data_IF_130727405480
#
_entry.id   IF_130727405480
#
_cell.length_a   1.000
_cell.length_b   1.000
_cell.length_c   1.000
_cell.angle_alpha   90.00
_cell.angle_beta   90.00
_cell.angle_gamma   90.00
#
_symmetry.space_group_name_H-M   'P 1'
#
loop_
_entity.id
_entity.type
_entity.pdbx_description
1 polymer ?
#
# COMPACT_ATOMS: atom_id res chain seq x y z
N UNK A 1 14.80 -52.41 -27.78
CA UNK A 1 13.42 -52.34 -27.79
C UNK A 1 13.58 -51.10 -26.53
N UNK A 2 12.65 -49.99 -26.72
CA UNK A 2 12.25 -48.75 -25.93
C UNK A 2 11.08 -48.14 -26.20
N UNK A 3 10.18 -48.86 -25.52
CA UNK A 3 8.76 -48.29 -25.56
C UNK A 3 8.35 -47.11 -25.77
N UNK A 4 8.02 -45.96 -26.42
CA UNK A 4 7.81 -44.76 -26.12
C UNK A 4 6.12 -44.02 -25.50
N UNK A 5 6.34 -44.01 -24.37
CA UNK A 5 4.66 -43.50 -23.99
C UNK A 5 4.54 -42.24 -25.10
N UNK A 6 2.72 -42.66 -25.64
CA UNK A 6 2.62 -40.86 -26.37
C UNK A 6 1.58 -40.56 -25.50
N UNK A 7 1.64 -39.33 -24.72
CA UNK A 7 0.83 -38.44 -24.84
C UNK A 7 -0.81 -38.41 -25.39
N UNK A 8 -1.73 -38.36 -24.79
CA UNK A 8 -2.32 -38.12 -25.77
C UNK A 8 -3.31 -36.14 -25.62
N UNK A 9 -3.82 -35.65 -26.63
CA UNK A 9 -3.92 -33.93 -26.59
C UNK A 9 -5.39 -33.71 -25.98
N UNK A 10 -4.97 -32.29 -25.02
CA UNK A 10 -6.29 -31.98 -24.40
C UNK A 10 -6.74 -31.26 -25.36
N UNK A 11 -8.20 -31.36 -25.49
CA UNK A 11 -9.16 -30.73 -26.45
C UNK A 11 -9.57 -29.43 -25.17
N UNK A 12 -10.02 -27.89 -25.84
CA UNK A 12 -10.31 -26.77 -25.32
C UNK A 12 -12.19 -27.17 -24.84
N UNK A 13 -12.22 -25.98 -24.02
CA UNK A 13 -13.76 -26.29 -23.17
C UNK A 13 -14.60 -24.97 -23.90
N UNK A 14 -15.33 -25.17 -24.88
CA UNK A 14 -16.60 -23.93 -24.75
C UNK A 14 -17.11 -23.52 -24.06
N UNK A 15 -17.89 -22.10 -23.56
CA UNK A 15 -18.90 -21.97 -22.53
C UNK A 15 -20.12 -21.65 -23.14
N UNK A 16 -20.61 -22.59 -22.47
CA UNK A 16 -22.40 -22.79 -22.64
C UNK A 16 -23.18 -21.75 -21.88
N UNK A 17 -24.00 -20.98 -22.25
CA UNK A 17 -24.63 -19.66 -21.75
C UNK A 17 -26.27 -20.16 -21.53
N UNK A 18 -26.46 -20.74 -20.13
CA UNK A 18 -28.06 -20.75 -20.08
C UNK A 18 -27.70 -19.97 -17.85
N UNK A 19 -29.42 -19.30 -18.36
CA UNK A 19 -29.59 -19.04 -16.87
C UNK A 19 -30.26 -20.26 -15.73
N UNK A 20 -30.52 -20.41 -14.84
CA UNK A 20 -31.45 -20.05 -13.82
C UNK A 20 -31.54 -20.42 -12.32
N UNK A 21 -31.79 -19.67 -10.91
CA UNK A 21 -32.26 -19.94 -9.70
C UNK A 21 -31.11 -20.92 -8.79
N UNK A 22 -30.84 -20.29 -7.95
CA UNK A 22 -30.84 -20.56 -6.31
C UNK A 22 -31.60 -22.21 -5.77
N UNK A 23 -30.36 -22.66 -5.22
CA UNK A 23 -30.31 -22.78 -3.42
C UNK A 23 -29.30 -23.59 -2.93
N UNK A 24 -28.45 -23.06 -2.38
CA UNK A 24 -28.11 -24.09 -1.27
C UNK A 24 -27.12 -23.59 -0.05
N UNK A 25 -27.49 -24.20 1.68
CA UNK A 25 -26.96 -23.48 2.86
C UNK A 25 -25.95 -24.03 2.93
N UNK A 26 -24.88 -23.37 4.00
CA UNK A 26 -23.53 -23.28 4.03
C UNK A 26 -23.53 -24.57 5.05
N UNK A 27 -22.37 -25.44 5.06
CA UNK A 27 -21.76 -26.35 6.10
C UNK A 27 -20.57 -26.28 6.12
N UNK A 28 -19.49 -26.38 7.08
CA UNK A 28 -18.03 -26.30 7.50
C UNK A 28 -17.84 -27.45 7.76
N UNK A 29 -16.52 -28.00 7.57
CA UNK A 29 -15.44 -29.28 7.63
C UNK A 29 -14.67 -28.97 8.86
N UNK A 30 -14.39 -29.48 9.88
CA UNK A 30 -13.44 -29.68 10.93
C UNK A 30 -12.34 -29.69 10.85
N UNK A 31 -10.88 -29.25 11.42
CA UNK A 31 -9.42 -29.71 11.19
C UNK A 31 -8.86 -30.92 11.90
N UNK A 32 -7.77 -31.16 11.11
CA UNK A 32 -7.02 -32.49 10.39
C UNK A 32 -6.34 -32.90 11.98
N UNK A 33 -6.29 -34.10 12.48
CA UNK A 33 -5.49 -34.40 14.03
C UNK A 33 -4.23 -34.65 13.44
N UNK A 34 -2.90 -34.19 14.21
CA UNK A 34 -1.75 -34.77 14.42
C UNK A 34 -1.27 -35.76 15.02
N UNK A 35 -1.04 -37.27 14.81
CA UNK A 35 -0.23 -37.69 15.52
C UNK A 35 1.37 -37.60 15.51
N UNK A 36 1.85 -37.67 17.03
CA UNK A 36 3.33 -37.56 17.50
C UNK A 36 3.66 -38.79 17.68
N UNK A 37 4.69 -39.91 17.96
CA UNK A 37 4.80 -41.20 18.70
C UNK A 37 5.64 -41.07 19.72
N UNK A 38 6.25 -42.09 20.34
CA UNK A 38 6.27 -42.66 21.56
C UNK A 38 8.08 -43.08 21.29
N UNK A 39 8.77 -42.29 22.93
CA UNK A 39 9.89 -43.08 22.63
C UNK A 39 10.71 -42.13 24.30
N UNK A 40 10.99 -43.48 24.94
CA UNK A 40 11.58 -43.46 26.31
C UNK A 40 13.06 -43.48 26.50
N UNK A 41 13.54 -43.07 27.69
CA UNK A 41 14.51 -43.79 28.64
C UNK A 41 16.04 -43.14 27.94
N UNK A 42 17.58 -43.05 29.00
CA UNK A 42 17.23 -42.77 30.45
C UNK A 42 18.65 -41.77 30.68
N UNK A 43 18.68 -41.82 32.06
CA UNK A 43 19.77 -41.88 32.58
C UNK A 43 20.56 -40.35 32.48
N UNK A 44 21.46 -39.62 33.86
CA UNK A 44 21.98 -38.89 34.17
C UNK A 44 22.06 -37.90 35.50
N UNK A 45 22.46 -38.10 36.69
CA UNK A 45 22.30 -37.05 37.68
C UNK A 45 23.22 -36.08 38.17
N UNK A 46 22.90 -36.06 39.63
CA UNK A 46 23.83 -34.91 40.33
C UNK A 46 23.06 -33.11 39.64
N UNK A 47 23.03 -32.25 40.96
CA UNK A 47 22.91 -32.03 42.45
C UNK A 47 22.60 -30.93 43.24
N UNK A 48 21.89 -31.62 44.11
CA UNK A 48 21.96 -29.84 45.28
C UNK A 48 20.98 -28.07 44.57
N UNK A 49 20.26 -27.98 45.73
CA UNK A 49 19.75 -28.15 47.09
C UNK A 49 18.50 -27.44 47.10
N UNK A 50 18.09 -28.42 48.93
CA UNK A 50 16.42 -27.95 49.29
C UNK A 50 16.16 -26.59 50.19
N UNK A 51 15.47 -26.88 50.70
CA UNK A 51 14.55 -27.41 51.32
C UNK A 51 12.64 -27.37 51.12
N UNK A 52 11.93 -28.02 51.05
CA UNK A 52 10.71 -27.97 51.82
C UNK A 52 9.98 -28.40 52.99
N UNK A 53 9.05 -28.72 53.28
CA UNK A 53 7.74 -28.13 52.77
C UNK A 53 6.72 -27.51 53.82
N UNK A 54 5.41 -27.03 53.13
CA UNK A 54 4.00 -27.08 53.84
C UNK A 54 3.01 -28.28 53.78
N UNK A 55 2.83 -29.02 54.87
CA UNK A 55 1.21 -30.13 54.33
C UNK A 55 0.62 -29.46 55.83
N UNK A 56 -1.00 -30.05 55.05
CA UNK A 56 -2.25 -29.40 55.48
C UNK A 56 -2.45 -30.87 56.33
N UNK A 57 -2.62 -30.07 57.74
CA UNK A 57 -3.43 -31.30 58.77
C UNK A 57 -5.16 -32.25 58.52
N UNK A 58 -5.37 -32.61 58.43
CA UNK A 58 -6.25 -33.52 58.35
C UNK A 58 -7.34 -33.21 60.52
N UNK A 59 -8.35 -33.24 60.66
CA UNK A 59 -9.13 -32.97 61.84
C UNK A 59 -9.21 -34.21 62.63
N UNK A 60 -9.95 -34.08 63.83
CA UNK A 60 -10.64 -34.92 64.70
C UNK A 60 -10.10 -35.15 66.10
N UNK A 61 -10.55 -34.59 67.23
CA UNK A 61 -11.04 -35.56 68.29
C UNK A 61 -10.89 -34.57 69.35
N UNK A 62 -12.43 -34.47 69.95
CA UNK A 62 -12.68 -34.21 71.31
C UNK A 62 -12.62 -35.05 72.65
N UNK A 63 -12.14 -34.94 73.72
CA UNK A 63 -12.53 -34.84 74.86
C UNK A 63 -13.57 -33.96 75.79
N UNK A 64 -13.93 -34.73 76.70
CA UNK A 64 -15.48 -34.09 77.40
C UNK A 64 -15.13 -33.65 78.95
N UNK A 65 -15.75 -32.80 79.10
CA UNK A 65 -16.68 -32.75 80.72
C UNK A 65 -16.10 -31.76 81.85
N UNK A 66 -16.71 -30.98 82.60
CA UNK A 66 -17.34 -30.58 83.79
C UNK A 66 -16.30 -30.03 84.41
N UNK A 67 -16.52 -28.93 84.97
CA UNK A 67 -16.39 -27.80 86.36
C UNK A 67 -15.91 -27.73 87.15
N UNK A 68 -15.36 -26.33 87.26
CA UNK A 68 -15.06 -26.05 88.64
C UNK A 68 -15.80 -24.51 88.58
N UNK A 69 -16.14 -23.74 89.65
CA UNK A 69 -16.67 -23.17 90.12
C UNK A 69 -15.83 -22.24 91.33
N UNK A 70 -15.38 -20.87 90.92
CA UNK A 70 -14.68 -20.39 92.15
C UNK A 70 -14.58 -19.00 92.28
N UNK A 71 -14.96 -18.21 93.01
CA UNK A 71 -14.84 -17.15 93.30
C UNK A 71 -14.73 -16.01 92.68
N UNK A 72 -15.56 -14.67 92.10
CA UNK A 72 -14.95 -13.32 91.60
C UNK A 72 -14.34 -12.88 92.06
N UNK A 73 -12.96 -12.60 92.05
CA UNK A 73 -12.17 -11.05 92.52
C UNK A 73 -13.67 -9.83 92.06
N UNK A 74 -13.66 -8.50 92.94
CA UNK A 74 -14.74 -7.66 92.29
C UNK A 74 -13.53 -7.06 90.70
N UNK A 75 -14.50 -6.90 89.26
CA UNK A 75 -14.12 -6.52 88.44
C UNK A 75 -13.50 -4.97 89.06
N UNK A 76 -12.32 -4.52 88.30
CA UNK A 76 -12.12 -2.93 87.99
C UNK A 76 -13.07 -1.92 87.92
N UNK A 77 -13.33 -1.28 88.17
CA UNK A 77 -14.34 -0.22 87.83
C UNK A 77 -14.48 -0.69 85.92
N UNK A 78 -15.16 -0.87 85.67
CA UNK A 78 -15.78 -0.89 84.69
C UNK A 78 -16.90 0.32 84.44
N UNK A 79 -16.79 0.92 83.14
CA UNK A 79 -17.91 2.03 82.65
C UNK A 79 -19.05 1.46 82.16
N UNK A 80 -19.72 1.12 83.21
CA UNK A 80 -20.70 1.02 83.68
C UNK A 80 -21.71 1.23 84.64
N UNK A 81 -22.09 2.59 84.15
CA UNK A 81 -23.71 3.52 84.71
C UNK A 81 -24.26 3.09 83.69
N UNK A 82 -24.16 3.34 82.10
CA UNK A 82 -25.21 3.40 81.23
C UNK A 82 -24.90 2.78 80.02
N UNK A 83 -24.29 1.49 80.08
CA UNK A 83 -24.15 0.46 78.97
C UNK A 83 -25.17 -0.47 78.50
N UNK A 84 -25.99 -0.29 77.61
CA UNK A 84 -27.34 -0.98 77.09
C UNK A 84 -27.15 -1.89 76.06
N UNK A 85 -25.92 -1.96 75.51
CA UNK A 85 -26.31 -2.95 74.45
C UNK A 85 -25.02 -4.11 75.13
N UNK A 86 -23.89 -4.09 76.42
CA UNK A 86 -23.38 -5.08 76.77
C UNK A 86 -21.97 -5.23 75.85
N UNK A 87 -21.55 -4.32 75.52
CA UNK A 87 -19.84 -4.80 74.53
C UNK A 87 -18.88 -4.16 75.55
N UNK A 88 -18.94 -3.53 77.21
CA UNK A 88 -18.17 -2.97 77.96
C UNK A 88 -17.75 -1.48 77.81
N UNK A 89 -18.50 -1.01 76.81
CA UNK A 89 -17.73 0.48 76.84
C UNK A 89 -18.93 1.53 77.33
N UNK A 90 -19.09 2.63 76.93
CA UNK A 90 -20.59 3.49 77.94
C UNK A 90 -20.02 5.14 78.02
N UNK A 91 -20.86 5.62 78.07
CA UNK A 91 -21.10 7.06 78.54
C UNK A 91 -20.70 8.15 78.90
N UNK A 92 -20.03 7.34 80.56
CA UNK A 92 -20.12 7.26 81.78
C UNK A 92 -18.59 8.38 82.31
N UNK A 93 -19.15 9.44 83.15
CA UNK A 93 -18.26 10.58 83.46
C UNK A 93 -16.99 9.85 84.13
N UNK A 94 -16.67 8.28 84.23
CA UNK A 94 -15.77 7.29 84.93
C UNK A 94 -15.09 6.88 83.45
N UNK A 95 -15.29 6.95 82.25
CA UNK A 95 -14.99 6.37 81.03
C UNK A 95 -13.60 7.52 80.62
N UNK A 96 -12.64 6.41 80.30
CA UNK A 96 -11.18 7.42 79.49
C UNK A 96 -11.45 7.90 78.17
N UNK A 97 -12.37 7.33 77.41
CA UNK A 97 -13.13 7.85 76.09
C UNK A 97 -14.54 7.42 76.06
N UNK A 98 -15.70 8.38 76.20
CA UNK A 98 -16.91 7.83 76.22
C UNK A 98 -17.46 7.29 74.91
N UNK A 99 -18.37 6.25 75.07
CA UNK A 99 -19.17 5.57 73.94
C UNK A 99 -19.74 6.47 73.36
N UNK A 100 -19.99 6.52 71.98
CA UNK A 100 -21.00 7.62 70.92
C UNK A 100 -22.20 6.95 70.63
N UNK A 101 -22.36 5.96 71.00
CA UNK A 101 -24.04 5.09 70.61
C UNK A 101 -23.95 3.92 71.62
N UNK A 102 -24.44 3.99 73.10
CA UNK A 102 -24.23 2.85 73.74
C UNK A 102 -25.84 2.25 73.62
N UNK A 103 -26.35 2.12 72.47
CA UNK A 103 -27.13 1.15 72.25
C UNK A 103 -27.13 0.37 70.78
N UNK A 104 -25.48 0.27 70.56
CA UNK A 104 -25.08 -0.29 68.98
C UNK A 104 -23.28 -0.75 69.78
N UNK A 105 -23.26 -1.91 70.16
CA UNK A 105 -22.21 -3.14 70.37
C UNK A 105 -20.92 -3.10 68.97
N UNK A 106 -21.17 -2.34 68.11
CA UNK A 106 -20.36 -1.96 67.20
C UNK A 106 -19.86 -0.92 66.57
N UNK A 107 -20.44 0.17 67.54
CA UNK A 107 -19.48 1.45 67.82
C UNK A 107 -19.01 1.88 69.18
N UNK A 108 -17.63 1.97 69.04
CA UNK A 108 -17.05 2.20 70.42
C UNK A 108 -15.92 2.36 70.18
N UNK A 109 -15.52 3.38 71.47
CA UNK A 109 -13.88 4.19 71.51
C UNK A 109 -12.84 2.83 70.50
N UNK A 110 -12.12 2.92 69.53
CA UNK A 110 -11.45 2.46 68.67
C UNK A 110 -11.91 1.13 67.75
N UNK A 111 -12.82 0.93 67.46
CA UNK A 111 -13.84 0.26 66.45
C UNK A 111 -12.92 0.59 64.94
N UNK A 112 -13.61 -0.35 63.98
CA UNK A 112 -13.13 -0.21 62.83
C UNK A 112 -14.21 0.26 61.98
N UNK A 113 -13.85 1.15 61.46
CA UNK A 113 -15.02 2.16 60.71
C UNK A 113 -15.72 1.73 59.70
N UNK A 114 -16.52 1.12 59.40
CA UNK A 114 -17.48 0.86 58.01
C UNK A 114 -17.99 2.08 57.33
N UNK A 115 -18.43 1.65 55.98
CA UNK A 115 -18.82 2.84 55.33
C UNK A 115 -19.93 2.99 55.27
N UNK A 116 -20.73 4.13 56.51
CA UNK A 116 -22.18 4.04 56.47
C UNK A 116 -22.23 5.86 56.93
N UNK A 117 -21.54 6.29 57.07
CA UNK A 117 -21.62 8.35 57.79
C UNK A 117 -21.72 7.75 59.32
N UNK A 118 -21.51 6.61 59.91
CA UNK A 118 -21.11 6.51 60.90
C UNK A 118 -19.77 7.56 61.56
N UNK A 119 -19.27 7.48 62.61
CA UNK A 119 -18.51 7.87 63.86
C UNK A 119 -17.71 6.49 64.83
N UNK A 120 -17.99 5.18 64.34
CA UNK A 120 -17.60 4.11 64.75
C UNK A 120 -17.11 4.03 66.14
N UNK A 121 -15.52 4.14 65.72
CA UNK A 121 -14.29 4.67 66.38
C UNK A 121 -14.36 5.87 67.43
N UNK A 122 -15.47 6.65 67.50
CA UNK A 122 -16.02 7.71 68.47
C UNK A 122 -14.71 8.71 68.76
N UNK A 123 -13.74 8.62 67.60
CA UNK A 123 -12.32 9.59 67.89
C UNK A 123 -12.96 11.14 67.51
N UNK A 124 -14.46 11.73 66.44
CA UNK A 124 -14.86 12.94 66.03
C UNK A 124 -14.60 13.16 64.67
N UNK A 125 -13.93 12.12 63.85
CA UNK A 125 -14.07 11.84 62.46
C UNK A 125 -14.88 11.11 62.16
N UNK A 126 -15.25 10.40 60.57
CA UNK A 126 -16.51 9.83 60.14
C UNK A 126 -15.63 9.56 58.60
N UNK A 127 -15.85 7.68 58.78
CA UNK A 127 -15.81 7.10 57.65
C UNK A 127 -14.23 7.14 57.56
N UNK A 128 -13.38 7.56 58.37
CA UNK A 128 -11.43 7.64 58.13
C UNK A 128 -11.09 6.35 57.92
N UNK A 129 -9.89 6.49 58.43
CA UNK A 129 -8.87 5.13 57.96
C UNK A 129 -9.21 4.18 56.38
N UNK A 130 -10.32 4.08 56.05
CA UNK A 130 -10.64 3.33 54.81
C UNK A 130 -9.64 3.73 53.71
N UNK A 131 -10.22 2.57 52.83
CA UNK A 131 -8.89 2.71 51.99
C UNK A 131 -9.76 2.98 50.45
N UNK A 132 -8.24 3.48 49.39
CA UNK A 132 -8.50 3.52 48.52
C UNK A 132 -8.82 2.48 47.40
N UNK A 133 -9.79 2.86 46.08
CA UNK A 133 -10.06 2.03 45.11
C UNK A 133 -9.19 2.52 43.91
N UNK A 134 -8.16 2.07 43.46
CA UNK A 134 -7.46 1.63 41.92
C UNK A 134 -8.40 1.17 40.99
N UNK A 135 -8.53 1.42 39.57
CA UNK A 135 -9.01 1.19 38.60
C UNK A 135 -8.61 2.12 36.78
N UNK A 136 -8.90 1.25 36.21
CA UNK A 136 -8.11 1.54 34.82
C UNK A 136 -6.67 1.47 34.50
N UNK A 137 -6.43 1.22 33.26
CA UNK A 137 -4.97 0.77 32.72
C UNK A 137 -4.69 2.19 32.25
N UNK A 138 -3.17 2.38 32.01
CA UNK A 138 -2.67 3.86 31.30
C UNK A 138 -3.18 4.69 31.75
N UNK A 139 -3.88 5.96 30.65
CA UNK A 139 -4.54 7.25 30.60
C UNK A 139 -5.42 7.23 32.08
N UNK A 140 -6.20 6.22 31.41
CA UNK A 140 -7.38 6.02 32.25
C UNK A 140 -7.51 5.14 33.64
N UNK A 141 -6.19 5.07 34.29
CA UNK A 141 -6.15 4.91 35.26
C UNK A 141 -6.63 6.29 36.27
N UNK A 142 -7.59 5.50 37.50
CA UNK A 142 -8.38 6.50 38.31
C UNK A 142 -7.71 5.91 39.81
N UNK A 143 -7.66 6.78 41.05
CA UNK A 143 -7.77 6.14 42.03
C UNK A 143 -8.80 7.42 42.84
N UNK A 144 -9.87 6.54 43.87
CA UNK A 144 -10.43 7.42 44.95
C UNK A 144 -10.84 7.02 45.79
N UNK A 145 -11.29 7.54 46.81
CA UNK A 145 -11.49 7.07 47.83
C UNK A 145 -12.63 5.97 47.66
N UNK A 146 -12.93 5.20 48.63
CA UNK A 146 -13.74 4.10 48.48
C UNK A 146 -15.31 3.82 49.45
N UNK A 147 -15.04 4.99 49.96
CA UNK A 147 -16.14 6.18 50.98
C UNK A 147 -16.22 7.07 50.29
N UNK A 148 -17.65 7.53 50.43
CA UNK A 148 -17.61 8.60 50.02
C UNK A 148 -19.28 9.31 50.47
N UNK A 149 -18.88 10.15 51.63
CA UNK A 149 -20.02 10.97 52.22
C UNK A 149 -21.17 9.54 52.58
N UNK A 150 -20.76 8.83 53.74
CA UNK A 150 -21.30 7.32 53.93
C UNK A 150 -21.71 6.56 52.81
N UNK A 151 -21.28 6.55 52.16
CA UNK A 151 -21.66 5.50 50.65
C UNK A 151 -20.19 5.14 50.21
N UNK A 152 -20.55 3.41 49.80
CA UNK A 152 -19.70 3.08 49.16
C UNK A 152 -19.37 3.60 47.60
N UNK A 153 -18.07 3.90 47.31
CA UNK A 153 -17.99 4.56 46.52
C UNK A 153 -16.92 3.97 45.39
N UNK A 154 -17.63 3.76 43.90
CA UNK A 154 -17.37 2.27 42.80
C UNK A 154 -15.95 3.37 42.05
N UNK A 155 -14.55 2.71 41.83
CA UNK A 155 -13.74 3.57 40.80
C UNK A 155 -14.65 2.97 39.45
N UNK A 156 -14.99 3.89 38.79
CA UNK A 156 -14.94 4.25 37.29
C UNK A 156 -13.96 4.53 36.51
N UNK A 157 -12.74 3.75 35.74
CA UNK A 157 -11.81 4.15 35.18
C UNK A 157 -12.44 5.30 34.41
N UNK A 158 -11.05 6.06 33.53
CA UNK A 158 -11.13 6.62 32.83
C UNK A 158 -12.14 6.76 31.35
N UNK A 159 -12.62 7.33 30.34
CA UNK A 159 -12.95 7.09 28.85
C UNK A 159 -11.83 7.15 28.13
N UNK A 160 -11.96 6.30 27.50
CA UNK A 160 -10.49 5.49 26.53
C UNK A 160 -10.64 6.23 25.24
N UNK A 161 -10.02 6.96 25.05
CA UNK A 161 -9.58 7.90 23.85
C UNK A 161 -8.73 7.11 22.78
N UNK A 162 -8.98 7.43 21.07
CA UNK A 162 -7.64 6.90 20.28
C UNK A 162 -6.38 7.33 20.57
N UNK A 163 -5.42 6.06 20.50
CA UNK A 163 -4.11 6.22 20.74
C UNK A 163 -3.50 7.58 19.67
N UNK A 164 -2.11 8.12 20.27
CA UNK A 164 -0.83 8.90 19.83
C UNK A 164 -0.50 8.58 20.39
N UNK A 165 0.76 8.39 19.30
CA UNK A 165 2.50 8.60 19.58
C UNK A 165 2.79 9.46 20.84
N UNK A 166 2.75 8.97 22.00
CA UNK A 166 3.01 9.69 23.01
C UNK A 166 3.21 9.31 24.48
N UNK A 167 3.56 8.04 24.34
CA UNK A 167 4.28 7.37 25.21
C UNK A 167 3.01 6.72 26.47
N UNK A 168 1.78 6.88 26.56
CA UNK A 168 0.75 6.76 26.97
C UNK A 168 0.11 5.92 26.59
N UNK A 169 -0.45 4.89 27.10
CA UNK A 169 -1.67 4.23 27.26
C UNK A 169 -3.27 4.70 26.86
N UNK A 170 -3.60 5.59 25.96
CA UNK A 170 -4.67 6.60 25.90
C UNK A 170 -6.01 5.56 25.74
N UNK A 171 -5.61 4.62 25.05
CA UNK A 171 -7.13 3.87 24.48
C UNK A 171 -7.22 2.79 25.51
N UNK A 172 -6.38 2.25 26.34
CA UNK A 172 -6.41 1.92 27.46
C UNK A 172 -6.67 0.17 28.08
N UNK A 173 -5.95 -0.15 26.49
CA UNK A 173 -6.56 -1.54 26.47
C UNK A 173 -5.24 -2.41 26.78
N UNK A 174 -3.50 -1.61 27.43
CA UNK A 174 -2.97 -1.97 28.15
C UNK A 174 -1.72 -2.54 27.19
N UNK A 175 -1.63 -2.12 26.10
CA UNK A 175 -0.12 -2.06 25.05
C UNK A 175 0.06 -0.19 25.38
N UNK A 176 0.77 0.34 24.81
CA UNK A 176 1.34 1.88 24.55
C UNK A 176 2.02 1.81 23.03
N UNK A 177 1.34 3.15 22.77
CA UNK A 177 1.63 3.56 21.37
C UNK A 177 1.53 2.59 20.03
N UNK A 178 0.76 1.80 20.31
CA UNK A 178 0.55 0.20 19.13
C UNK A 178 -0.07 0.73 18.08
N UNK A 179 -1.11 1.98 17.87
CA UNK A 179 -1.46 2.75 17.10
C UNK A 179 -0.93 3.71 16.46
N UNK A 180 -0.30 4.19 15.74
CA UNK A 180 0.68 5.24 14.87
C UNK A 180 -0.73 6.47 14.30
N UNK A 181 -2.06 6.16 14.96
CA UNK A 181 -3.22 6.44 13.54
C UNK A 181 -3.12 5.59 12.13
N UNK A 182 -4.14 5.77 11.55
CA UNK A 182 -4.46 5.39 10.16
C UNK A 182 -2.92 6.21 9.17
N UNK A 183 -2.09 6.63 9.80
CA UNK A 183 -0.83 7.48 9.14
C UNK A 183 -0.21 6.59 8.03
N UNK A 184 -0.97 6.85 7.17
CA UNK A 184 -0.16 6.02 5.70
C UNK A 184 0.76 7.04 5.21
N UNK A 185 2.38 6.94 4.96
CA UNK A 185 3.14 7.80 4.32
C UNK A 185 4.26 7.13 3.91
N UNK A 186 4.59 7.82 2.59
CA UNK A 186 5.25 7.39 1.17
C UNK A 186 4.49 7.46 0.22
N UNK A 187 4.71 7.84 -0.72
CA UNK A 187 4.08 7.79 -2.12
C UNK A 187 4.23 6.04 -3.19
N UNK A 188 2.82 6.20 -4.00
CA UNK A 188 3.11 5.01 -5.04
C UNK A 188 2.97 3.67 -3.83
N UNK A 189 4.30 2.84 -4.71
CA UNK A 189 4.57 1.36 -4.16
C UNK A 189 5.30 1.86 -2.60
N UNK A 190 5.80 2.78 -2.31
CA UNK A 190 6.58 2.86 -1.44
C UNK A 190 5.31 3.33 0.22
N UNK A 191 4.12 3.26 -0.12
CA UNK A 191 3.02 4.00 0.88
C UNK A 191 3.20 2.80 2.17
N UNK A 192 3.21 2.99 3.20
CA UNK A 192 3.15 2.08 4.77
C UNK A 192 2.69 3.09 5.66
N UNK A 193 2.14 2.45 6.44
CA UNK A 193 1.96 2.59 7.83
C UNK A 193 2.71 2.97 8.62
N UNK A 194 2.38 4.23 9.40
CA UNK A 194 3.56 5.08 10.42
C UNK A 194 4.01 3.85 11.30
N UNK A 195 4.78 4.32 12.48
CA UNK A 195 5.08 3.14 13.48
C UNK A 195 5.42 4.73 14.27
N UNK A 196 5.17 4.16 15.74
CA UNK A 196 5.43 5.26 16.71
C UNK A 196 6.90 5.09 16.88
N UNK A 197 7.52 6.25 17.61
CA UNK A 197 8.74 6.03 17.40
C UNK A 197 9.18 7.92 19.00
N UNK A 198 10.28 7.66 19.80
CA UNK A 198 9.99 8.64 20.61
C UNK A 198 9.94 9.87 20.31
N UNK A 199 9.57 10.73 19.71
CA UNK A 199 9.26 11.79 19.29
C UNK A 199 7.50 12.34 18.49
N UNK A 200 6.92 10.91 18.64
CA UNK A 200 5.68 10.83 17.40
C UNK A 200 5.58 10.03 16.51
N UNK A 201 4.72 9.94 15.50
CA UNK A 201 4.36 9.09 14.39
C UNK A 201 5.86 9.01 13.50
N UNK A 202 6.78 8.34 13.19
CA UNK A 202 8.10 7.90 12.59
C UNK A 202 7.21 7.62 10.99
N UNK A 203 7.52 8.25 10.11
CA UNK A 203 7.62 7.53 8.87
C UNK A 203 8.65 6.78 8.22
N UNK A 204 8.35 5.78 7.94
CA UNK A 204 9.63 4.98 6.89
C UNK A 204 8.82 4.45 5.66
N UNK A 205 9.01 4.86 4.98
CA UNK A 205 8.69 4.16 3.58
C UNK A 205 9.09 3.31 2.90
N UNK A 206 8.67 2.71 2.23
CA UNK A 206 9.30 1.93 1.36
C UNK A 206 10.42 1.95 0.36
N UNK A 207 11.21 1.12 0.50
CA UNK A 207 12.36 1.14 -0.29
C UNK A 207 11.81 1.77 -1.79
N UNK A 208 12.20 3.09 -2.62
CA UNK A 208 12.15 2.82 -4.24
C UNK A 208 12.28 1.48 -5.11
N UNK A 209 11.62 1.11 -6.06
CA UNK A 209 11.84 0.26 -6.76
C UNK A 209 12.77 0.89 -8.57
N UNK A 210 12.67 0.33 -9.73
CA UNK A 210 12.39 1.02 -10.57
C UNK A 210 11.17 0.67 -11.37
N UNK A 211 10.68 2.03 -11.95
CA UNK A 211 9.46 1.96 -13.19
C UNK A 211 9.39 0.29 -13.65
N UNK A 212 8.22 -0.30 -13.28
CA UNK A 212 7.69 -0.84 -13.82
C UNK A 212 6.17 -0.53 -14.79
N UNK A 213 6.01 -1.13 -15.92
CA UNK A 213 4.89 -0.04 -16.79
C UNK A 213 3.36 -0.98 -16.08
N UNK A 214 2.96 -0.75 -15.07
CA UNK A 214 1.51 -1.56 -14.46
C UNK A 214 1.13 -0.07 -13.98
N UNK A 215 1.50 1.12 -13.71
CA UNK A 215 0.13 2.27 -13.64
C UNK A 215 0.73 1.92 -12.14
N UNK A 216 1.39 2.21 -11.16
CA UNK A 216 1.87 2.18 -10.02
C UNK A 216 3.33 3.00 -10.55
N UNK A 217 4.09 4.01 -9.39
CA UNK A 217 4.82 4.45 -8.68
C UNK A 217 5.63 4.06 -7.86
N UNK A 218 6.71 3.11 -8.55
CA UNK A 218 7.32 1.77 -8.09
C UNK A 218 8.58 2.83 -7.62
N UNK A 219 9.04 3.60 -8.06
CA UNK A 219 10.39 4.46 -7.87
C UNK A 219 9.90 5.86 -6.96
N UNK A 220 8.60 6.01 -6.75
CA UNK A 220 8.19 6.65 -5.37
C UNK A 220 8.68 8.00 -5.50
N UNK A 221 8.83 8.90 -6.86
CA UNK A 221 9.01 10.18 -7.14
C UNK A 221 7.39 10.96 -7.17
N UNK A 222 6.18 10.39 -7.32
CA UNK A 222 4.96 10.64 -7.46
C UNK A 222 4.57 11.20 -8.47
N UNK A 223 5.18 10.42 -9.53
CA UNK A 223 4.84 10.60 -11.18
C UNK A 223 4.36 9.15 -11.39
N UNK A 224 3.98 8.53 -12.23
CA UNK A 224 3.99 7.28 -12.80
C UNK A 224 4.06 6.22 -13.88
N UNK A 225 4.95 5.75 -13.87
CA UNK A 225 6.01 4.66 -15.54
C UNK A 225 6.53 5.78 -16.12
N UNK A 226 6.90 7.06 -15.55
CA UNK A 226 7.59 8.40 -15.91
C UNK A 226 8.71 7.62 -16.81
N UNK A 227 10.23 7.21 -15.64
CA UNK A 227 11.31 6.42 -16.09
C UNK A 227 10.81 5.39 -18.00
N UNK A 228 10.01 4.90 -18.16
CA UNK A 228 9.54 4.51 -19.36
C UNK A 228 9.00 4.99 -20.81
N UNK A 229 8.32 6.10 -20.47
CA UNK A 229 8.03 6.99 -21.73
C UNK A 229 9.00 7.41 -22.71
N UNK A 230 10.43 7.54 -22.33
CA UNK A 230 11.45 6.89 -23.24
C UNK A 230 11.11 6.14 -24.53
N UNK A 231 12.07 6.75 -25.42
CA UNK A 231 11.65 5.66 -26.61
C UNK A 231 12.72 4.44 -26.77
N UNK A 232 12.23 3.41 -27.24
CA UNK A 232 13.26 2.23 -27.30
C UNK A 232 13.39 1.61 -28.83
N UNK A 233 14.35 1.67 -29.84
CA UNK A 233 14.55 0.85 -30.72
C UNK A 233 14.73 -0.81 -30.38
N UNK A 234 13.63 -1.64 -30.95
CA UNK A 234 13.96 -3.07 -31.06
C UNK A 234 13.81 -3.85 -32.78
N UNK A 235 14.15 -4.80 -32.48
CA UNK A 235 14.43 -5.34 -33.69
C UNK A 235 13.14 -6.33 -33.56
N UNK A 236 12.33 -7.00 -35.06
CA UNK A 236 11.16 -7.17 -35.31
C UNK A 236 11.25 -7.80 -36.59
N UNK A 237 10.97 -9.34 -36.56
CA UNK A 237 10.48 -10.24 -37.91
C UNK A 237 8.84 -9.20 -38.78
N UNK A 238 9.09 -9.05 -39.84
CA UNK A 238 8.13 -8.57 -40.48
C UNK A 238 6.79 -9.78 -40.41
N UNK A 239 7.47 -11.03 -40.58
CA UNK A 239 6.66 -12.45 -40.94
C UNK A 239 6.00 -12.90 -39.87
N UNK A 240 6.55 -12.46 -38.69
CA UNK A 240 6.35 -13.07 -37.34
C UNK A 240 5.79 -12.21 -36.02
N UNK A 241 5.98 -10.95 -36.41
CA UNK A 241 6.07 -9.78 -35.13
C UNK A 241 5.02 -8.99 -36.19
N UNK A 242 5.18 -8.40 -37.12
CA UNK A 242 4.23 -7.35 -37.66
C UNK A 242 2.65 -7.81 -38.57
N UNK A 243 2.99 -8.94 -39.54
CA UNK A 243 2.03 -9.27 -40.35
C UNK A 243 0.77 -10.02 -39.57
N UNK A 244 0.78 -10.27 -38.24
CA UNK A 244 -0.13 -10.41 -37.53
C UNK A 244 -0.99 -9.45 -36.95
N UNK A 245 -0.37 -8.61 -37.17
CA UNK A 245 -1.11 -7.04 -36.51
C UNK A 245 -1.39 -5.79 -37.91
N UNK A 246 -1.13 -6.30 -39.16
CA UNK A 246 -1.59 -5.75 -39.82
C UNK A 246 -0.91 -6.91 -41.58
N UNK A 247 -2.14 -7.31 -42.16
CA UNK A 247 -1.85 -8.56 -42.67
C UNK A 247 -0.94 -8.19 -43.72
N UNK A 248 -0.81 -6.92 -44.30
CA UNK A 248 0.00 -5.58 -45.31
C UNK A 248 0.96 -5.56 -45.12
N UNK A 249 1.63 -5.42 -43.52
CA UNK A 249 2.77 -5.45 -43.66
C UNK A 249 4.18 -6.78 -43.34
N UNK A 250 4.12 -7.59 -44.63
CA UNK A 250 4.46 -8.71 -44.55
C UNK A 250 6.24 -8.81 -45.07
N UNK A 251 6.98 -7.79 -45.06
CA UNK A 251 8.01 -7.72 -45.56
C UNK A 251 8.64 -7.61 -47.19
N UNK A 252 7.72 -8.46 -47.96
CA UNK A 252 7.88 -8.28 -49.55
C UNK A 252 7.03 -7.82 -50.40
N UNK A 253 5.78 -7.62 -50.13
CA UNK A 253 4.92 -6.62 -50.57
C UNK A 253 4.81 -4.84 -50.30
N UNK A 254 4.85 -4.90 -48.84
CA UNK A 254 5.07 -3.37 -48.42
C UNK A 254 6.62 -3.80 -46.89
N UNK A 255 7.03 -2.61 -47.08
CA UNK A 255 8.31 -2.73 -45.63
C UNK A 255 7.83 -1.39 -45.15
N UNK A 256 7.90 -0.81 -46.03
CA UNK A 256 7.39 0.79 -45.49
C UNK A 256 6.04 1.58 -45.97
N UNK A 257 4.54 1.56 -45.40
CA UNK A 257 3.68 1.85 -45.54
C UNK A 257 2.93 2.72 -44.55
N UNK A 258 1.64 2.68 -45.22
CA UNK A 258 0.15 2.88 -44.05
C UNK A 258 0.28 1.77 -43.12
N UNK A 259 0.14 0.04 -44.26
CA UNK A 259 -0.13 -0.68 -43.50
C UNK A 259 0.70 -1.38 -42.62
N UNK A 260 2.45 -0.73 -42.93
CA UNK A 260 3.62 -1.15 -41.66
C UNK A 260 3.11 -0.63 -40.64
N UNK A 261 2.92 0.90 -41.02
CA UNK A 261 2.84 2.11 -39.82
C UNK A 261 1.88 1.54 -39.01
N UNK A 262 0.58 0.94 -39.25
CA UNK A 262 -0.34 0.15 -38.32
C UNK A 262 0.04 -0.79 -37.51
N UNK A 263 1.13 -2.01 -38.47
CA UNK A 263 1.43 -3.05 -37.84
C UNK A 263 2.41 -2.84 -36.72
N UNK A 264 3.12 -1.82 -37.02
CA UNK A 264 4.44 -1.36 -36.15
C UNK A 264 3.66 -0.54 -35.09
N UNK A 265 2.61 0.39 -34.85
CA UNK A 265 1.81 1.23 -33.81
C UNK A 265 0.81 -0.14 -33.32
N UNK A 266 0.53 -0.99 -33.49
CA UNK A 266 -0.31 -2.10 -33.31
C UNK A 266 0.67 -3.09 -32.06
N UNK A 267 1.97 -3.33 -32.62
CA UNK A 267 2.96 -3.67 -31.96
C UNK A 267 3.45 -2.88 -30.31
N UNK A 268 3.84 -1.85 -30.63
CA UNK A 268 4.13 -0.89 -29.53
C UNK A 268 2.58 -0.36 -28.65
N UNK A 269 1.83 -0.39 -29.27
CA UNK A 269 0.29 -0.35 -28.09
C UNK A 269 0.25 -1.84 -27.29
N UNK A 270 0.83 -2.82 -27.69
CA UNK A 270 0.71 -3.94 -27.07
C UNK A 270 1.71 -4.05 -25.75
N UNK A 271 2.49 -2.86 -25.75
CA UNK A 271 3.80 -2.86 -25.12
C UNK A 271 3.25 -2.02 -23.37
N UNK A 272 1.84 -1.26 -23.61
CA UNK A 272 1.89 -0.53 -22.52
C UNK A 272 1.54 0.70 -22.50
N UNK A 273 3.44 1.06 -21.72
CA UNK A 273 3.64 2.72 -21.73
C UNK A 273 4.00 3.18 -22.85
N UNK A 274 4.68 2.75 -23.60
CA UNK A 274 5.60 2.76 -25.52
C UNK A 274 4.16 2.66 -26.52
N UNK A 275 3.25 3.48 -26.14
CA UNK A 275 1.96 3.06 -27.07
C UNK A 275 2.16 3.53 -28.25
N UNK A 276 2.79 3.56 -28.63
CA UNK A 276 2.76 4.58 -30.27
C UNK A 276 4.67 4.16 -30.79
N UNK A 277 3.95 4.32 -32.56
CA UNK A 277 5.48 3.52 -33.00
C UNK A 277 5.60 4.37 -33.96
N UNK A 278 6.81 3.91 -34.81
CA UNK A 278 7.43 4.48 -36.28
C UNK A 278 8.24 3.80 -36.52
N UNK A 279 8.99 3.79 -37.74
CA UNK A 279 9.96 2.97 -38.70
C UNK A 279 8.79 2.11 -39.59
N UNK A 280 9.45 0.98 -40.29
CA UNK A 280 11.20 0.91 -39.93
C UNK A 280 12.03 2.20 -40.10
N UNK A 281 12.60 1.95 -38.76
CA UNK A 281 13.58 3.14 -38.97
C UNK A 281 15.02 2.21 -39.66
N UNK A 282 15.60 1.03 -39.26
CA UNK A 282 16.27 0.19 -40.17
C UNK A 282 15.73 -1.15 -40.52
N UNK A 283 15.99 -1.40 -41.64
CA UNK A 283 15.28 -3.09 -42.30
C UNK A 283 16.58 -3.82 -42.97
N UNK A 284 15.93 -5.18 -43.36
CA UNK A 284 16.88 -5.91 -43.98
C UNK A 284 16.55 -7.54 -43.89
N UNK A 285 16.31 -8.17 -44.63
CA UNK A 285 15.39 -9.35 -45.29
C UNK A 285 14.00 -9.00 -43.88
N UNK A 286 13.74 -10.07 -43.76
CA UNK A 286 12.64 -9.98 -42.64
C UNK A 286 12.56 -9.30 -41.51
N UNK A 287 13.52 -8.74 -41.57
CA UNK A 287 14.02 -7.53 -40.31
C UNK A 287 13.85 -6.47 -40.44
N UNK A 288 12.82 -6.18 -39.51
CA UNK A 288 12.48 -4.23 -39.37
C UNK A 288 12.92 -4.14 -38.06
N UNK A 289 13.81 -2.51 -37.90
CA UNK A 289 14.03 -1.84 -36.65
C UNK A 289 12.90 -0.88 -36.72
N UNK A 290 12.40 -0.91 -35.15
CA UNK A 290 11.01 -0.20 -35.16
C UNK A 290 11.14 0.51 -33.87
N UNK A 291 10.46 1.80 -33.27
CA UNK A 291 11.03 2.93 -32.27
C UNK A 291 9.32 3.05 -31.99
N UNK A 292 9.41 2.33 -30.26
CA UNK A 292 7.95 2.61 -29.76
C UNK A 292 8.36 3.32 -28.40
N UNK A 293 7.24 4.48 -28.39
CA UNK A 293 7.52 5.48 -27.03
C UNK A 293 5.90 5.71 -26.80
N UNK A 294 6.12 6.65 -25.36
CA UNK A 294 4.78 7.16 -24.84
C UNK A 294 4.48 8.26 -25.85
N UNK A 295 3.32 8.85 -26.49
CA UNK A 295 3.09 9.69 -27.26
C UNK A 295 1.38 9.77 -27.39
N UNK A 296 0.86 10.89 -27.19
CA UNK A 296 -0.66 11.40 -27.24
C UNK A 296 -1.00 11.07 -28.82
N UNK A 297 -1.53 9.99 -28.56
CA UNK A 297 -2.32 9.66 -29.67
C UNK A 297 -3.97 10.40 -30.39
N UNK A 298 -3.83 11.05 -31.28
CA UNK A 298 -5.09 12.23 -31.51
C UNK A 298 -5.49 11.78 -33.09
N UNK A 299 -7.20 11.60 -33.41
CA UNK A 299 -7.66 11.48 -34.04
C UNK A 299 -8.09 12.35 -35.07
N UNK A 300 -7.19 12.50 -36.05
CA UNK A 300 -6.56 13.94 -36.80
C UNK A 300 -7.80 14.28 -38.26
N UNK A 301 -9.01 14.94 -38.30
CA UNK A 301 -9.77 14.92 -39.49
C UNK A 301 -8.92 15.51 -40.70
N UNK A 302 -8.60 14.94 -41.56
CA UNK A 302 -8.02 15.45 -42.95
C UNK A 302 -8.61 17.08 -43.36
N UNK A 303 -9.56 17.07 -42.89
CA UNK A 303 -9.73 18.68 -43.42
C UNK A 303 -8.81 20.02 -42.24
N UNK A 304 -8.32 19.12 -41.02
CA UNK A 304 -7.64 19.92 -40.08
C UNK A 304 -5.94 19.83 -40.86
N UNK A 305 -5.65 18.75 -41.19
CA UNK A 305 -4.45 18.29 -41.48
C UNK A 305 -3.91 19.12 -42.97
N UNK A 306 -5.56 19.50 -43.84
CA UNK A 306 -5.47 19.78 -45.12
C UNK A 306 -5.24 21.52 -44.98
N UNK A 307 -5.63 21.95 -43.88
CA UNK A 307 -5.52 23.35 -43.55
C UNK A 307 -4.14 23.59 -43.02
N UNK A 308 -3.58 22.91 -42.85
CA UNK A 308 -1.91 23.25 -42.10
C UNK A 308 -0.56 22.80 -43.62
N UNK A 309 -1.31 21.63 -44.40
CA UNK A 309 -0.66 21.39 -45.73
C UNK A 309 -1.56 21.23 -46.61
N UNK A 310 -1.57 22.03 -47.57
CA UNK A 310 -2.81 21.74 -48.75
C UNK A 310 -2.03 20.33 -49.40
N UNK A 311 -1.00 19.92 -49.59
CA UNK A 311 -0.90 18.64 -49.93
C UNK A 311 -1.46 17.18 -49.13
N UNK A 312 -1.73 17.25 -47.89
CA UNK A 312 -1.98 16.35 -47.62
C UNK A 312 -3.72 16.30 -46.92
N UNK A 313 -4.31 15.43 -47.42
CA UNK A 313 -5.94 14.56 -47.30
C UNK A 313 -6.61 13.77 -47.95
N UNK A 314 -7.75 13.76 -48.06
CA UNK A 314 -8.71 12.32 -48.20
C UNK A 314 -7.98 12.34 -49.73
N UNK A 315 -7.87 10.82 -50.14
CA UNK A 315 -7.94 10.29 -51.70
C UNK A 315 -6.34 10.78 -51.97
N UNK A 316 -5.56 10.95 -50.88
CA UNK A 316 -3.91 11.27 -51.89
C UNK A 316 -3.03 10.48 -50.22
N UNK A 317 -1.67 10.29 -51.14
CA UNK A 317 -0.78 9.31 -50.06
C UNK A 317 -0.47 9.88 -49.37
N UNK A 318 -1.33 9.05 -48.00
CA UNK A 318 -1.03 9.40 -46.68
C UNK A 318 0.17 9.06 -45.50
N UNK A 319 1.03 8.36 -46.28
CA UNK A 319 2.57 8.26 -45.77
C UNK A 319 3.31 9.58 -47.40
N UNK A 320 3.15 10.85 -46.95
CA UNK A 320 3.36 11.56 -47.95
C UNK A 320 4.81 12.43 -46.89
N UNK A 321 5.58 13.59 -47.98
CA UNK A 321 6.17 14.73 -47.04
C UNK A 321 5.19 15.54 -46.71
N UNK A 322 4.16 16.26 -47.28
CA UNK A 322 3.20 17.11 -47.41
C UNK A 322 1.93 16.51 -45.85
N UNK A 323 1.95 14.79 -45.82
CA UNK A 323 1.45 14.83 -44.61
C UNK A 323 2.65 14.52 -43.07
N UNK A 324 3.67 14.41 -43.54
CA UNK A 324 4.41 14.21 -42.79
C UNK A 324 4.15 16.19 -41.72
N UNK A 325 4.46 16.64 -42.90
CA UNK A 325 4.41 18.64 -42.79
C UNK A 325 3.35 18.91 -41.73
N UNK A 326 1.96 18.75 -42.37
CA UNK A 326 0.68 18.50 -41.52
C UNK A 326 0.35 17.92 -40.19
N UNK A 327 1.13 17.09 -39.93
CA UNK A 327 0.82 16.45 -38.92
C UNK A 327 1.76 17.15 -37.93
N UNK A 328 3.01 17.18 -38.16
CA UNK A 328 3.89 18.23 -37.24
C UNK A 328 3.48 19.58 -36.99
N UNK A 329 2.77 20.91 -38.24
CA UNK A 329 2.79 21.92 -37.65
C UNK A 329 1.26 21.49 -37.04
N UNK A 330 0.44 20.41 -37.24
CA UNK A 330 -0.79 20.27 -36.16
C UNK A 330 -0.75 20.12 -34.41
N UNK A 331 0.23 18.59 -34.19
CA UNK A 331 0.76 18.84 -33.07
C UNK A 331 1.78 20.15 -32.67
N UNK A 332 2.32 20.69 -33.46
CA UNK A 332 3.23 22.20 -32.82
C UNK A 332 2.41 23.27 -32.12
N UNK A 333 1.02 23.49 -32.99
CA UNK A 333 0.28 24.26 -32.57
C UNK A 333 -1.02 23.68 -31.62
N UNK A 334 -0.70 22.54 -31.09
CA UNK A 334 -1.49 22.24 -30.04
C UNK A 334 -0.66 21.71 -28.48
N UNK A 335 0.65 22.31 -28.39
CA UNK A 335 2.01 22.35 -27.79
C UNK A 335 2.72 21.25 -27.34
N UNK A 336 2.66 20.68 -28.13
CA UNK A 336 3.82 19.34 -28.78
C UNK A 336 5.04 19.64 -29.32
N UNK A 337 5.94 18.94 -28.73
CA UNK A 337 6.91 19.57 -29.74
C UNK A 337 7.15 18.44 -31.34
N UNK A 338 6.24 17.79 -31.52
CA UNK A 338 6.57 17.35 -33.14
C UNK A 338 5.52 16.41 -33.02
N UNK A 339 4.92 15.59 -33.86
CA UNK A 339 4.53 14.55 -34.13
C UNK A 339 4.59 13.76 -35.63
N UNK A 340 4.25 12.31 -35.48
CA UNK A 340 4.29 11.63 -36.56
C UNK A 340 3.27 10.46 -37.04
N UNK A 341 2.56 9.99 -38.02
CA UNK A 341 1.84 9.51 -38.51
C UNK A 341 1.87 9.24 -39.99
N UNK A 342 0.89 8.51 -40.83
CA UNK A 342 -0.37 8.13 -40.34
C UNK A 342 0.24 6.65 -39.06
N UNK A 343 -0.57 6.92 -37.82
CA UNK A 343 -0.45 5.39 -37.29
C UNK A 343 -1.03 4.43 -37.75
N UNK A 344 -2.78 5.19 -37.80
CA UNK A 344 -4.00 4.64 -38.78
C UNK A 344 -4.47 5.42 -39.69
N UNK A 345 -5.66 5.47 -40.58
CA UNK A 345 -6.01 6.06 -41.64
C UNK A 345 -7.53 5.42 -41.70
N UNK A 346 -8.15 6.33 -41.66
CA UNK A 346 -9.89 5.57 -42.34
C UNK A 346 -11.28 6.59 -41.76
N UNK A 347 -11.83 6.47 -42.34
CA UNK A 347 -13.40 7.48 -41.80
C UNK A 347 -13.00 8.76 -42.21
N UNK A 348 -12.31 9.41 -43.01
CA UNK A 348 -11.99 10.59 -43.02
C UNK A 348 -11.01 11.32 -42.14
N UNK A 349 -10.49 10.35 -41.37
CA UNK A 349 -9.53 11.55 -40.39
C UNK A 349 -7.58 10.17 -40.47
N UNK A 350 -6.94 10.55 -39.50
CA UNK A 350 -5.83 9.99 -39.45
C UNK A 350 -5.83 10.12 -37.98
N UNK A 351 -5.25 9.10 -37.47
CA UNK A 351 -4.77 8.56 -36.18
C UNK A 351 -2.82 9.27 -36.33
N UNK A 352 -2.90 10.11 -35.30
CA UNK A 352 -1.22 10.23 -35.23
C UNK A 352 -0.91 10.55 -33.78
N UNK A 353 0.31 10.33 -33.76
CA UNK A 353 1.13 10.55 -32.43
C UNK A 353 1.77 12.27 -32.36
N UNK A 354 1.73 12.58 -31.29
CA UNK A 354 1.89 13.76 -30.91
C UNK A 354 2.83 13.41 -29.89
N UNK A 355 3.92 13.84 -29.54
CA UNK A 355 5.28 14.06 -28.64
C UNK A 355 5.69 14.99 -27.92
N UNK A 356 5.36 15.02 -26.91
CA UNK A 356 5.88 16.11 -25.67
C UNK A 356 7.38 17.01 -25.79
N UNK A 357 7.37 18.20 -25.00
CA UNK A 357 8.40 18.75 -25.33
C UNK A 357 9.53 17.73 -24.98
N UNK A 358 9.93 17.28 -23.50
CA UNK A 358 10.72 16.98 -22.71
C UNK A 358 11.13 15.42 -23.20
N UNK A 359 10.75 14.67 -24.53
CA UNK A 359 10.84 13.64 -24.98
C UNK A 359 11.47 13.80 -26.10
N UNK A 360 12.01 14.74 -26.49
CA UNK A 360 13.01 14.84 -27.73
C UNK A 360 13.17 16.60 -28.25
N UNK A 361 13.89 16.59 -29.29
CA UNK A 361 14.91 17.30 -29.59
C UNK A 361 14.22 17.43 -31.47
N UNK A 362 14.27 18.96 -31.90
CA UNK A 362 14.27 19.02 -33.57
C UNK A 362 15.49 19.50 -33.77
N UNK A 363 15.88 18.97 -35.02
CA UNK A 363 16.94 19.04 -35.53
C UNK A 363 16.84 19.40 -37.18
N UNK A 364 17.92 19.99 -37.73
CA UNK A 364 18.27 20.68 -38.85
C UNK A 364 18.95 20.37 -39.63
N UNK A 365 19.06 18.78 -40.00
CA UNK A 365 20.56 18.56 -40.93
C UNK A 365 20.47 18.49 -42.03
N UNK A 366 21.96 19.08 -42.71
CA UNK A 366 21.96 18.48 -44.18
C UNK A 366 21.44 17.79 -44.86
N UNK A 367 21.30 17.33 -46.55
CA UNK A 367 21.16 15.88 -46.67
C UNK A 367 22.13 16.16 -47.17
N UNK A 368 22.80 16.84 -47.68
CA UNK A 368 24.42 16.71 -48.93
C UNK A 368 25.56 16.65 -48.21
N UNK A 369 25.25 16.83 -46.40
CA UNK A 369 25.96 16.43 -46.05
C UNK A 369 26.55 15.63 -44.15
N UNK A 370 25.12 15.92 -43.48
CA UNK A 370 24.81 15.01 -42.57
C UNK A 370 24.23 14.01 -42.50
N UNK A 371 23.09 13.71 -43.24
CA UNK A 371 22.32 12.32 -44.29
C UNK A 371 22.75 11.67 -44.76
N UNK A 372 23.14 12.24 -46.26
CA UNK A 372 24.35 11.60 -46.30
C UNK A 372 25.55 10.91 -46.59
N UNK A 373 26.08 11.61 -44.82
CA UNK A 373 27.02 10.78 -44.18
C UNK A 373 26.96 9.65 -43.48
N UNK A 374 25.88 9.34 -43.09
CA UNK A 374 25.08 7.94 -42.46
C UNK A 374 24.45 7.03 -43.52
N UNK A 375 23.98 7.80 -44.56
CA UNK A 375 23.37 6.38 -45.61
C UNK A 375 23.59 7.57 -47.00
N UNK A 376 24.49 7.39 -48.14
CA UNK A 376 24.67 8.28 -49.06
C UNK A 376 23.36 8.29 -50.12
N UNK A 377 22.24 7.47 -50.25
CA UNK A 377 20.93 7.74 -50.81
C UNK A 377 20.27 8.90 -50.42
N UNK A 378 20.71 8.89 -49.32
CA UNK A 378 19.53 10.04 -48.11
C UNK A 378 20.56 11.34 -48.62
N UNK A 379 20.26 11.84 -50.02
CA UNK A 379 21.34 13.24 -50.66
C UNK A 379 20.26 14.51 -51.03
N UNK A 380 19.23 14.28 -50.86
CA UNK A 380 18.28 15.90 -51.43
C UNK A 380 17.90 15.74 -52.33
N UNK A 381 18.84 14.49 -53.43
CA UNK A 381 18.49 14.72 -54.96
C UNK A 381 18.44 13.53 -55.44
N UNK A 382 18.68 11.91 -54.86
CA UNK A 382 18.36 10.87 -54.86
C UNK A 382 17.32 10.32 -53.84
N UNK A 383 17.11 10.77 -52.85
CA UNK A 383 15.92 10.71 -51.48
C UNK A 383 16.00 11.69 -50.91
N UNK A 384 14.88 11.97 -50.57
CA UNK A 384 14.38 12.59 -49.15
C UNK A 384 13.28 12.28 -48.14
N UNK A 385 13.07 11.17 -48.93
CA UNK A 385 11.89 10.58 -47.97
C UNK A 385 11.91 8.93 -48.17
N UNK A 386 11.25 7.88 -46.72
CA UNK A 386 11.52 6.55 -47.17
C UNK A 386 12.93 6.08 -46.43
N UNK A 387 12.98 4.79 -47.07
CA UNK A 387 13.98 3.45 -46.41
C UNK A 387 15.11 4.00 -45.93
N UNK A 388 15.84 4.61 -47.53
CA UNK A 388 17.54 4.87 -47.00
C UNK A 388 17.41 6.51 -46.17
N UNK A 389 16.70 7.06 -46.06
CA UNK A 389 16.18 8.31 -45.17
C UNK A 389 15.79 8.33 -43.85
N UNK A 390 15.00 7.19 -43.47
CA UNK A 390 14.69 6.39 -42.41
C UNK A 390 15.83 6.21 -41.66
N UNK A 391 17.22 5.83 -42.06
CA UNK A 391 18.02 4.66 -41.52
C UNK A 391 19.37 6.28 -41.07
N UNK A 392 19.18 6.83 -42.35
CA UNK A 392 20.22 8.32 -42.33
C UNK A 392 20.16 8.54 -40.84
N UNK A 393 18.71 9.17 -40.52
CA UNK A 393 17.66 9.82 -39.43
C UNK A 393 18.19 8.88 -38.15
N UNK A 394 17.87 8.25 -38.47
CA UNK A 394 17.88 7.04 -37.50
C UNK A 394 19.61 7.20 -36.55
N UNK A 395 20.34 6.80 -37.47
CA UNK A 395 21.99 6.88 -37.23
C UNK A 395 22.60 8.33 -37.14
N UNK A 396 22.11 9.32 -37.61
CA UNK A 396 22.09 10.75 -37.47
C UNK A 396 22.07 10.75 -35.63
N UNK A 397 20.63 10.63 -35.72
CA UNK A 397 19.99 11.28 -34.42
C UNK A 397 20.84 10.07 -33.03
N UNK A 398 21.13 8.97 -33.36
CA UNK A 398 22.05 8.02 -32.69
C UNK A 398 23.24 8.44 -32.57
N UNK A 399 24.30 9.17 -33.15
CA UNK A 399 25.34 9.84 -33.37
C UNK A 399 25.09 11.28 -32.19
N UNK A 400 24.20 11.68 -32.43
CA UNK A 400 23.77 12.77 -31.20
C UNK A 400 23.44 12.36 -30.03
N UNK A 401 24.01 11.06 -30.21
CA UNK A 401 23.06 10.83 -28.43
C UNK A 401 22.07 10.37 -28.24
N UNK A 402 20.70 10.83 -28.74
CA UNK A 402 19.30 10.11 -28.72
C UNK A 402 19.08 8.66 -29.19
N UNK A 403 18.33 7.85 -28.67
CA UNK A 403 17.58 6.52 -28.98
C UNK A 403 17.40 6.38 -30.91
N UNK A 404 16.76 7.27 -31.32
CA UNK A 404 15.89 7.20 -32.61
C UNK A 404 15.77 8.49 -33.36
N UNK A 405 14.88 8.74 -34.38
CA UNK A 405 14.58 9.62 -35.00
C UNK A 405 13.75 9.41 -36.12
N UNK A 406 12.33 10.58 -36.58
CA UNK A 406 11.99 10.45 -38.00
C UNK A 406 12.07 11.39 -38.47
N UNK A 407 11.69 11.60 -39.90
CA UNK A 407 11.19 12.87 -40.59
C UNK A 407 11.77 12.28 -42.13
N UNK A 408 11.58 13.30 -43.32
CA UNK A 408 11.79 14.73 -42.76
C UNK A 408 10.31 14.81 -42.35
N UNK A 409 10.06 16.25 -41.20
CA UNK A 409 8.85 16.07 -40.81
C UNK A 409 8.78 17.72 -41.35
N UNK A 410 9.89 18.21 -41.76
CA UNK A 410 9.85 19.82 -43.26
C UNK A 410 11.16 19.42 -43.81
N UNK A 411 11.30 19.38 -44.90
CA UNK A 411 12.39 19.87 -46.04
C UNK A 411 12.12 21.06 -47.01
N UNK A 412 13.40 21.37 -47.10
CA UNK A 412 13.46 22.84 -48.13
C UNK A 412 14.84 22.90 -48.54
N UNK A 413 15.16 22.88 -49.41
CA UNK A 413 16.91 23.35 -50.08
C UNK A 413 17.49 22.30 -50.01
N UNK A 414 19.20 22.24 -48.86
CA UNK A 414 19.53 21.23 -48.53
C UNK A 414 19.35 20.59 -47.32
N UNK A 415 18.12 21.29 -46.59
CA UNK A 415 17.94 20.74 -45.29
C UNK A 415 16.80 20.13 -45.66
N UNK A 416 16.68 18.94 -44.08
CA UNK A 416 15.72 18.28 -43.91
C UNK A 416 15.67 17.89 -42.23
N UNK A 417 14.30 18.79 -41.75
CA UNK A 417 14.20 18.92 -40.70
C UNK A 417 13.38 17.46 -39.68
N UNK A 418 14.34 17.05 -38.65
CA UNK A 418 14.10 15.85 -38.05
C UNK A 418 13.48 15.98 -36.59
N UNK A 419 13.28 15.06 -36.15
CA UNK A 419 12.79 14.75 -34.43
C UNK A 419 13.67 13.72 -33.98
N UNK A 420 14.99 14.37 -33.30
CA UNK A 420 15.12 12.58 -32.08
C UNK A 420 14.42 12.74 -30.97
N UNK A 421 14.72 11.51 -30.68
CA UNK A 421 13.76 11.24 -30.03
C UNK A 421 14.53 10.73 -28.24
N UNK A 422 14.36 11.00 -27.19
CA UNK A 422 15.10 10.49 -26.12
C UNK A 422 15.31 8.74 -26.03
N UNK A 423 15.91 8.59 -24.79
CA UNK A 423 15.88 6.91 -24.23
C UNK A 423 14.28 6.86 -23.33
#
# INVERSE_FOLDING_TARGET
MAAAMVAAPMRPCLPILTLALALCACADPEPARVLVDGGAAADGALLADGPAPDRGLPPDQAPPDSAVVIDAEPPPPTCADDDQDGDGYGTGPACPAPDCDDGNAAIYPGAVEACDGGDDDCDGVVDEGLYTARCGVGACAREVPNCLDGAPNLCEPGEPVPETCNGEDDDCDGAIDEAAGDAACGVGACVRAATCGPDGPVCNPGEPAAEACNGVDDDCDGATDEALLGAGTEVRSYAQDLQPRHGGCDGYGQRIGPECNAAIHRHCADQGCRDAGFGPVENSGDVAHITCLAAEKHNVPFGDLQARHPGCGDGRPVVSPDCNAAIHRWCAANGYLSGFGPLEHGGGAMLVACIPGEQGQIFQPSYSGDLAGRHAPCNGTTQRMGPDCNAAIHRWCRGQGFESGFGPIENSGDTGVVTCVRR
#
